data_IF_961719761372
#
_entry.id   IF_961719761372
#
_cell.length_a   1.000
_cell.length_b   1.000
_cell.length_c   1.000
_cell.angle_alpha   90.00
_cell.angle_beta   90.00
_cell.angle_gamma   90.00
#
_symmetry.space_group_name_H-M   'P 1'
#
loop_
_entity.id
_entity.type
_entity.pdbx_description
1 polymer ?
#
# COMPACT_ATOMS: atom_id res chain seq x y z
N UNK A 1 17.21 28.98 10.38
CA UNK A 1 15.93 29.06 10.63
C UNK A 1 15.15 29.60 9.99
N UNK A 2 13.72 28.56 9.86
CA UNK A 2 12.87 29.04 9.10
C UNK A 2 11.46 29.45 9.65
N UNK A 3 10.89 30.67 8.53
CA UNK A 3 10.08 31.67 9.47
C UNK A 3 8.56 30.55 9.69
N UNK A 4 8.14 30.81 11.18
CA UNK A 4 6.84 30.49 11.27
C UNK A 4 5.96 29.85 9.81
N UNK A 5 5.14 29.16 9.39
CA UNK A 5 4.24 28.77 8.39
C UNK A 5 3.23 29.67 9.06
N UNK A 6 2.35 30.36 7.89
CA UNK A 6 0.99 30.90 8.65
C UNK A 6 0.05 30.02 8.58
N UNK A 7 -1.07 30.61 9.50
CA UNK A 7 -1.97 29.15 9.38
C UNK A 7 -2.68 29.20 8.44
N UNK A 8 -2.92 29.74 7.13
CA UNK A 8 -3.45 29.35 5.64
C UNK A 8 -2.55 28.48 5.64
N UNK A 9 -1.00 28.27 5.28
CA UNK A 9 -0.39 27.67 4.65
C UNK A 9 -0.64 26.02 5.43
N UNK A 10 -0.78 26.54 6.53
CA UNK A 10 -0.67 24.79 7.75
C UNK A 10 -2.05 24.46 7.13
N UNK A 11 -3.33 25.00 7.19
CA UNK A 11 -4.26 24.44 6.54
C UNK A 11 -4.38 23.56 5.05
N UNK A 12 -3.88 24.27 4.14
CA UNK A 12 -3.21 24.17 2.74
C UNK A 12 -2.48 23.11 3.06
N UNK A 13 -1.26 22.91 3.98
CA UNK A 13 -0.42 21.73 3.96
C UNK A 13 -1.33 20.29 4.23
N UNK A 14 -2.18 20.66 5.11
CA UNK A 14 -2.85 19.72 5.90
C UNK A 14 -3.95 18.48 4.57
N UNK A 15 -4.33 19.31 4.15
CA UNK A 15 -5.28 19.19 3.06
C UNK A 15 -4.85 18.67 1.71
N UNK A 16 -3.65 18.90 0.89
CA UNK A 16 -3.01 18.32 0.52
C UNK A 16 -2.02 17.15 0.52
N UNK A 17 -2.02 16.85 1.99
CA UNK A 17 -1.04 15.65 2.76
C UNK A 17 -2.32 14.54 2.57
N UNK A 18 -4.12 14.98 2.31
CA UNK A 18 -4.72 13.97 2.54
C UNK A 18 -5.55 13.66 1.17
N UNK A 19 -5.28 14.61 0.84
CA UNK A 19 -5.52 14.80 -1.05
C UNK A 19 -4.42 13.76 -2.25
N UNK A 20 -3.09 14.25 -2.26
CA UNK A 20 -2.47 13.62 -2.86
C UNK A 20 -2.59 12.10 -2.67
N UNK A 21 -2.72 11.40 -1.48
CA UNK A 21 -2.70 10.08 -1.32
C UNK A 21 -4.11 9.65 -1.86
N UNK A 22 -4.98 10.08 -2.25
CA UNK A 22 -6.74 9.51 -2.49
C UNK A 22 -6.27 10.05 -3.79
N UNK A 23 -5.95 11.13 -4.03
CA UNK A 23 -5.86 11.95 -5.95
C UNK A 23 -4.92 10.25 -6.52
N UNK A 24 -3.79 10.10 -5.96
CA UNK A 24 -3.08 9.20 -6.99
C UNK A 24 -3.49 7.66 -7.03
N UNK A 25 -4.20 6.81 -5.67
CA UNK A 25 -4.90 5.97 -5.69
C UNK A 25 -6.03 6.27 -6.86
N UNK A 26 -6.60 7.08 -6.70
CA UNK A 26 -7.99 6.62 -7.81
C UNK A 26 -7.22 7.18 -9.45
N UNK A 27 -6.09 7.97 -9.87
CA UNK A 27 -5.45 8.01 -10.95
C UNK A 27 -4.74 6.58 -11.15
N UNK A 28 -4.49 5.49 -10.34
CA UNK A 28 -4.39 4.85 -10.95
C UNK A 28 -5.09 3.67 -11.29
N UNK A 29 -6.07 3.70 -10.06
CA UNK A 29 -7.73 3.00 -10.66
C UNK A 29 -8.68 3.38 -11.80
N UNK A 30 -8.25 4.53 -12.40
CA UNK A 30 -9.08 4.87 -13.87
C UNK A 30 -7.77 4.68 -14.50
N UNK A 31 -6.49 4.52 -14.63
CA UNK A 31 -5.32 4.42 -15.23
C UNK A 31 -5.86 2.55 -15.57
N UNK A 32 -5.58 1.56 -14.69
CA UNK A 32 -5.82 0.18 -14.71
C UNK A 32 -6.62 0.02 -16.03
N UNK A 33 -8.52 0.48 -16.31
CA UNK A 33 -8.90 -0.39 -17.17
C UNK A 33 -7.84 0.30 -18.72
N UNK A 34 -7.59 1.51 -18.44
CA UNK A 34 -6.79 2.19 -19.80
C UNK A 34 -5.99 1.50 -19.87
N UNK A 35 -5.16 0.86 -19.25
CA UNK A 35 -4.08 0.03 -19.52
C UNK A 35 -4.28 -1.11 -19.97
N UNK A 36 -5.45 -1.78 -19.38
CA UNK A 36 -5.86 -3.32 -19.78
C UNK A 36 -6.10 -3.41 -21.49
N UNK A 37 -6.77 -1.94 -22.01
CA UNK A 37 -7.32 -1.68 -23.38
C UNK A 37 -5.99 -1.85 -24.02
N UNK A 38 -5.06 -0.74 -23.36
CA UNK A 38 -4.16 -0.47 -24.42
C UNK A 38 -2.84 -1.63 -24.62
N UNK A 39 -2.74 -2.66 -23.54
CA UNK A 39 -1.71 -3.39 -23.60
C UNK A 39 -2.49 -4.85 -24.07
N UNK A 40 -3.71 -5.26 -24.34
CA UNK A 40 -4.70 -5.90 -24.82
C UNK A 40 -4.84 -7.03 -23.59
N UNK A 41 -4.92 -7.09 -22.72
CA UNK A 41 -4.56 -7.98 -20.84
C UNK A 41 -5.75 -8.20 -20.88
N UNK A 42 -6.50 -9.18 -21.93
CA UNK A 42 -7.82 -9.36 -21.18
C UNK A 42 -8.28 -10.82 -20.16
N UNK A 43 -7.10 -10.91 -20.13
CA UNK A 43 -6.95 -11.62 -18.64
C UNK A 43 -6.93 -11.57 -17.72
N UNK A 44 -7.34 -10.41 -17.20
CA UNK A 44 -7.16 -9.50 -16.49
C UNK A 44 -7.16 -9.85 -14.77
N UNK A 45 -7.96 -11.23 -14.44
CA UNK A 45 -8.20 -11.50 -13.18
C UNK A 45 -7.23 -12.56 -12.79
N UNK A 46 -6.67 -13.31 -13.97
CA UNK A 46 -5.95 -14.37 -13.63
C UNK A 46 -4.47 -13.64 -13.35
N UNK A 47 -3.99 -12.77 -13.98
CA UNK A 47 -3.09 -11.57 -13.83
C UNK A 47 -2.87 -10.97 -12.69
N UNK A 48 -3.95 -10.67 -11.84
CA UNK A 48 -4.44 -10.31 -11.09
C UNK A 48 -3.96 -10.93 -9.68
N UNK A 49 -4.97 -12.60 -10.08
CA UNK A 49 -4.61 -13.50 -9.17
C UNK A 49 -2.80 -14.01 -9.20
N UNK A 50 -2.20 -14.03 -10.35
CA UNK A 50 -1.01 -14.01 -10.20
C UNK A 50 0.23 -13.23 -9.24
N UNK A 51 -0.30 -11.55 -9.25
CA UNK A 51 0.31 -10.64 -8.29
C UNK A 51 0.10 -11.55 -6.74
N UNK A 52 -1.15 -11.74 -6.91
CA UNK A 52 -1.61 -12.24 -5.34
C UNK A 52 -0.59 -13.21 -4.97
N UNK A 53 -0.73 -14.06 -5.70
CA UNK A 53 -0.46 -15.76 -5.37
C UNK A 53 1.23 -15.99 -5.38
N UNK A 54 2.10 -15.00 -6.30
CA UNK A 54 3.48 -15.01 -6.61
C UNK A 54 4.24 -14.75 -5.52
N UNK A 55 5.45 -15.97 -5.30
CA UNK A 55 6.41 -15.57 -4.09
C UNK A 55 7.54 -14.55 -4.58
N UNK A 56 7.70 -14.27 -3.74
CA UNK A 56 8.29 -12.36 -3.81
C UNK A 56 9.56 -13.22 -2.76
N UNK A 57 11.16 -13.23 -3.41
CA UNK A 57 12.11 -13.42 -2.32
C UNK A 57 12.35 -11.97 -1.67
N UNK A 58 12.48 -10.82 -2.16
CA UNK A 58 12.84 -9.15 -1.62
C UNK A 58 11.90 -8.27 -3.26
N UNK A 59 12.32 -8.88 -4.68
CA UNK A 59 11.56 -7.77 -5.13
C UNK A 59 10.91 -9.09 -6.84
N UNK A 60 9.77 -8.69 -7.00
CA UNK A 60 9.05 -9.41 -7.56
C UNK A 60 8.61 -7.95 -8.85
N UNK A 61 9.37 -7.98 -10.07
CA UNK A 61 8.35 -7.33 -10.71
C UNK A 61 6.79 -7.43 -11.45
N UNK A 62 6.24 -6.39 -10.82
CA UNK A 62 4.84 -7.58 -10.74
C UNK A 62 3.88 -6.81 -12.39
N UNK A 63 4.77 -6.17 -12.87
CA UNK A 63 4.59 -5.21 -14.49
C UNK A 63 4.89 -6.99 -15.48
N UNK A 64 5.93 -7.60 -15.24
CA UNK A 64 6.42 -8.94 -15.51
C UNK A 64 5.46 -10.07 -15.53
N UNK A 65 4.80 -10.41 -13.98
CA UNK A 65 4.18 -11.06 -13.74
C UNK A 65 2.42 -10.67 -13.97
N UNK A 66 2.14 -10.03 -13.77
CA UNK A 66 0.42 -9.55 -13.49
C UNK A 66 -0.09 -8.61 -15.23
N UNK A 67 0.90 -8.31 -15.75
CA UNK A 67 1.10 -6.46 -16.60
C UNK A 67 0.82 -5.79 -16.12
N UNK A 68 0.73 -4.65 -17.08
CA UNK A 68 0.22 -3.27 -16.75
C UNK A 68 -0.82 -2.96 -16.19
N UNK A 69 -1.97 -3.43 -16.01
CA UNK A 69 -3.70 -3.19 -15.88
C UNK A 69 -3.74 -3.73 -14.41
N UNK A 70 -2.93 -4.50 -14.40
CA UNK A 70 -3.62 -5.41 -12.72
C UNK A 70 -2.24 -5.07 -11.80
N UNK A 71 -1.36 -4.52 -12.16
CA UNK A 71 -0.24 -3.82 -11.19
C UNK A 71 -0.87 -2.62 -11.24
N UNK A 72 -1.25 -1.68 -11.93
CA UNK A 72 -2.19 -0.56 -11.14
C UNK A 72 -2.98 -0.73 -10.62
N UNK A 73 -3.94 -1.63 -10.61
CA UNK A 73 -5.16 -1.85 -10.39
C UNK A 73 -4.88 -2.50 -8.63
N UNK A 74 -3.74 -3.08 -8.13
CA UNK A 74 -3.08 -3.61 -6.77
C UNK A 74 -2.48 -2.55 -6.30
N UNK A 75 -1.92 -1.58 -6.85
CA UNK A 75 -1.68 -0.68 -6.32
C UNK A 75 -2.36 0.37 -5.72
N UNK A 76 -3.66 0.71 -6.86
CA UNK A 76 -4.58 1.14 -6.34
C UNK A 76 -5.55 1.09 -5.18
N UNK A 77 -5.67 -0.57 -4.80
CA UNK A 77 -6.58 -1.01 -3.77
C UNK A 77 -6.01 -0.99 -2.47
N UNK A 78 -4.71 -1.18 -2.93
CA UNK A 78 -3.96 -0.69 -1.76
C UNK A 78 -3.31 0.69 -0.97
N UNK A 79 -3.59 0.99 -1.98
CA UNK A 79 -3.52 2.95 -2.09
C UNK A 79 -4.61 3.20 -1.36
N UNK A 80 -5.87 2.91 -1.93
CA UNK A 80 -6.81 3.57 -1.22
C UNK A 80 -7.24 2.65 0.40
N UNK A 81 -6.72 1.47 0.54
CA UNK A 81 -6.78 0.64 1.75
C UNK A 81 -6.11 1.50 2.57
N UNK A 82 -4.50 1.82 2.21
CA UNK A 82 -3.97 3.18 3.51
C UNK A 82 -4.39 4.28 3.81
N UNK A 83 -5.10 4.94 2.64
CA UNK A 83 -6.03 5.87 2.65
C UNK A 83 -7.21 6.03 4.02
N UNK A 84 -8.03 5.03 3.76
CA UNK A 84 -8.96 4.11 4.44
C UNK A 84 -8.47 4.03 6.01
N UNK A 85 -7.26 3.44 6.45
CA UNK A 85 -6.82 2.74 7.27
C UNK A 85 -6.02 4.43 8.27
N UNK A 86 -5.36 4.96 7.28
CA UNK A 86 -5.42 6.28 8.26
C UNK A 86 -6.76 7.24 8.50
N UNK A 87 -7.84 7.27 7.91
CA UNK A 87 -8.99 7.82 8.20
C UNK A 87 -9.80 7.80 9.19
N UNK A 88 -9.90 6.18 9.27
CA UNK A 88 -10.06 5.71 10.47
C UNK A 88 -10.06 5.52 11.88
N UNK A 89 -8.36 5.48 11.46
CA UNK A 89 -7.54 5.59 12.76
C UNK A 89 -7.75 7.02 13.36
N UNK A 90 -8.27 7.81 12.84
CA UNK A 90 -8.02 9.66 13.12
C UNK A 90 -6.83 10.14 13.70
N UNK A 91 -5.88 9.54 12.94
CA UNK A 91 -4.40 10.18 12.85
C UNK A 91 -4.38 11.45 12.10
N UNK A 92 -3.38 12.21 12.66
CA UNK A 92 -2.95 13.44 12.30
C UNK A 92 -2.43 13.09 11.01
N UNK A 93 -2.54 13.85 9.79
CA UNK A 93 -1.85 13.70 8.69
C UNK A 93 -0.23 14.61 8.83
N UNK A 94 0.77 13.86 8.10
CA UNK A 94 2.00 14.67 8.51
C UNK A 94 2.85 13.93 7.33
N UNK A 95 3.86 14.45 7.11
CA UNK A 95 5.18 14.02 6.49
C UNK A 95 5.40 12.67 6.59
N UNK A 96 5.36 11.93 7.77
CA UNK A 96 6.29 10.32 8.13
C UNK A 96 4.69 9.91 7.44
N UNK A 97 3.62 10.29 7.11
CA UNK A 97 2.40 9.32 6.92
C UNK A 97 2.38 9.21 5.47
N UNK A 98 2.47 10.45 5.20
CA UNK A 98 2.48 10.52 3.45
C UNK A 98 3.60 9.71 2.82
N UNK A 99 5.06 9.91 3.69
CA UNK A 99 5.74 9.15 3.53
C UNK A 99 5.84 7.46 3.39
N UNK A 100 4.78 7.17 4.16
CA UNK A 100 4.78 5.64 4.25
C UNK A 100 3.53 5.29 3.14
N UNK A 101 2.78 5.95 2.94
CA UNK A 101 1.80 5.84 1.77
C UNK A 101 2.58 5.64 0.36
N UNK A 102 3.57 7.02 0.22
CA UNK A 102 3.95 6.76 -1.31
C UNK A 102 5.15 5.08 -0.98
N UNK A 103 5.75 4.47 0.30
CA UNK A 103 6.37 3.62 0.43
C UNK A 103 5.43 2.26 0.11
N UNK A 104 4.16 2.38 0.57
CA UNK A 104 3.50 1.52 0.34
C UNK A 104 2.82 1.33 -1.61
N UNK A 105 2.89 2.14 -1.92
CA UNK A 105 2.34 2.68 -4.03
C UNK A 105 3.62 1.90 -4.16
N UNK A 106 4.56 2.60 -4.02
CA UNK A 106 6.12 1.93 -4.48
C UNK A 106 6.75 0.73 -4.51
N UNK A 107 5.93 -0.16 -3.48
CA UNK A 107 6.28 -1.11 -3.19
C UNK A 107 5.14 -2.33 -4.08
N UNK A 108 3.84 -1.68 -4.08
CA UNK A 108 3.07 -2.71 -4.93
C UNK A 108 3.71 -3.01 -6.40
N UNK A 109 4.32 -2.05 -7.02
CA UNK A 109 5.24 -2.52 -8.23
C UNK A 109 6.07 -3.59 -7.84
N UNK A 110 6.42 -3.75 -6.61
CA UNK A 110 7.88 -4.70 -6.69
C UNK A 110 7.72 -5.63 -5.37
N UNK A 111 6.27 -6.39 -5.45
CA UNK A 111 6.09 -7.08 -4.03
C UNK A 111 5.08 -6.88 -3.36
N UNK A 112 4.57 -6.12 -3.01
CA UNK A 112 3.29 -5.83 -2.05
C UNK A 112 2.09 -5.80 -2.87
N UNK A 113 1.31 -6.48 -2.23
CA UNK A 113 -0.31 -7.02 -2.96
C UNK A 113 -1.18 -6.72 -1.56
N UNK A 114 -2.52 -6.29 -2.06
CA UNK A 114 -3.07 -6.61 -1.20
C UNK A 114 -3.37 -7.92 -0.39
N UNK A 115 -2.73 -8.62 -0.95
CA UNK A 115 -3.15 -10.44 0.65
C UNK A 115 -1.69 -9.88 1.40
N UNK A 116 -0.66 -10.10 0.79
CA UNK A 116 0.28 -10.00 2.10
C UNK A 116 0.60 -8.75 2.84
N UNK A 117 -0.13 -7.62 2.54
CA UNK A 117 -0.05 -6.54 3.28
C UNK A 117 -0.39 -6.55 4.84
N UNK A 118 -0.88 -7.15 4.96
CA UNK A 118 -2.35 -7.62 6.34
C UNK A 118 -1.00 -8.09 7.27
N UNK A 119 -0.30 -8.75 7.19
CA UNK A 119 0.00 -10.03 8.38
C UNK A 119 1.37 -8.66 9.36
N UNK A 120 1.69 -7.72 8.42
CA UNK A 120 2.62 -6.84 9.19
C UNK A 120 1.90 -5.71 10.02
N UNK A 121 0.70 -5.23 9.13
CA UNK A 121 0.05 -4.29 9.62
C UNK A 121 -0.91 -4.61 11.07
N UNK A 122 -1.46 -5.97 10.97
CA UNK A 122 -2.13 -6.49 12.07
C UNK A 122 -1.28 -6.83 13.23
N UNK A 123 0.30 -7.53 13.07
CA UNK A 123 1.04 -7.08 13.94
C UNK A 123 1.01 -5.88 15.10
N UNK A 124 1.13 -4.51 13.56
CA UNK A 124 0.95 -3.23 14.63
C UNK A 124 -0.07 -2.92 15.48
N UNK A 125 -1.29 -3.51 15.03
CA UNK A 125 -2.21 -3.24 15.54
C UNK A 125 -2.52 -4.46 16.77
N UNK A 126 -1.89 -5.11 16.73
CA UNK A 126 -2.21 -6.36 17.99
C UNK A 126 -0.94 -5.42 19.14
N UNK A 127 0.40 -5.13 18.62
CA UNK A 127 0.85 -4.49 19.74
C UNK A 127 1.01 -3.31 20.14
N UNK A 128 0.25 -2.75 19.53
CA UNK A 128 -0.82 -1.31 20.22
C UNK A 128 -1.77 -1.87 21.24
N UNK A 129 -2.88 -2.92 20.55
CA UNK A 129 -3.55 -3.69 21.77
C UNK A 129 -3.07 -4.36 22.90
N UNK A 130 -1.86 -4.80 23.02
CA UNK A 130 -1.66 -5.12 24.15
C UNK A 130 -0.27 -4.15 25.31
N UNK A 131 0.21 -3.18 24.38
CA UNK A 131 0.67 -1.80 24.83
C UNK A 131 0.01 -0.60 25.13
N UNK A 132 -1.24 -0.75 25.05
CA UNK A 132 -2.08 0.30 25.61
C UNK A 132 -2.17 1.36 24.55
N UNK A 133 -1.38 1.18 23.55
CA UNK A 133 -1.11 2.52 22.73
C UNK A 133 -2.21 3.26 21.40
N UNK A 134 -2.25 4.05 21.76
CA UNK A 134 -3.23 4.73 20.49
C UNK A 134 -2.61 4.42 19.01
N UNK A 135 -3.38 3.68 18.36
CA UNK A 135 -3.23 3.52 16.82
C UNK A 135 -2.99 4.43 16.14
N UNK A 136 -4.19 5.95 16.40
CA UNK A 136 -3.25 6.59 15.62
C UNK A 136 -1.65 7.99 15.84
N UNK A 137 -1.04 7.39 16.64
CA UNK A 137 -0.34 8.09 16.81
C UNK A 137 1.08 7.12 15.76
N UNK A 138 0.69 5.45 16.37
CA UNK A 138 1.43 4.81 15.34
C UNK A 138 1.29 4.05 13.92
N UNK A 139 0.39 4.69 13.75
CA UNK A 139 -0.18 4.51 12.00
C UNK A 139 1.14 4.60 11.53
N UNK A 140 1.73 4.98 11.56
CA UNK A 140 2.55 5.15 10.38
C UNK A 140 3.50 4.28 10.56
N UNK A 141 4.15 3.56 11.76
CA UNK A 141 4.85 2.27 11.88
C UNK A 141 3.85 1.20 11.64
N UNK A 142 2.34 1.15 11.16
CA UNK A 142 1.74 0.20 10.53
C UNK A 142 1.63 0.38 8.93
N UNK A 143 1.90 1.51 8.23
CA UNK A 143 2.36 1.83 6.71
C UNK A 143 3.98 1.42 6.55
N UNK A 144 4.78 2.26 6.91
CA UNK A 144 5.91 1.52 7.09
C UNK A 144 5.76 0.13 6.90
N UNK A 145 5.69 -0.95 8.18
CA UNK A 145 5.42 -2.16 8.65
C UNK A 145 5.23 -3.24 7.11
N UNK A 146 4.47 -2.61 6.22
CA UNK A 146 3.67 -3.03 5.02
C UNK A 146 5.02 -3.75 4.21
N UNK A 147 6.58 -2.69 4.38
CA UNK A 147 7.77 -2.73 3.29
C UNK A 147 8.19 -4.46 3.48
N UNK A 148 7.71 -5.07 4.89
CA UNK A 148 8.03 -6.46 4.87
C UNK A 148 7.11 -7.72 4.66
N UNK A 149 6.12 -6.86 3.86
CA UNK A 149 5.02 -8.08 2.83
C UNK A 149 5.18 -9.10 1.74
N UNK A 150 6.22 -8.28 1.24
CA UNK A 150 7.16 -9.41 0.05
C UNK A 150 7.60 -10.74 1.11
N UNK A 151 8.36 -11.18 2.10
CA UNK A 151 8.24 -12.14 2.74
C UNK A 151 7.18 -12.90 3.13
N UNK A 152 6.06 -12.29 3.59
CA UNK A 152 4.97 -13.16 3.78
C UNK A 152 4.30 -14.07 2.29
N UNK A 153 4.77 -13.35 1.14
CA UNK A 153 4.47 -14.18 -0.43
C UNK A 153 5.55 -15.06 -0.35
N UNK A 154 6.82 -15.01 0.07
CA UNK A 154 7.86 -16.00 -0.73
C UNK A 154 7.32 -17.22 1.11
N UNK A 155 7.41 -16.63 1.72
CA UNK A 155 7.06 -18.10 3.06
C UNK A 155 5.69 -18.66 2.42
N UNK A 156 4.74 -18.34 2.26
CA UNK A 156 3.51 -19.05 1.79
C UNK A 156 2.98 -19.58 0.38
N UNK A 157 3.90 -19.36 -0.64
CA UNK A 157 3.88 -19.28 -1.75
C UNK A 157 5.26 -20.06 -2.81
N UNK A 158 6.40 -20.10 -1.88
CA UNK A 158 7.65 -20.68 -1.86
C UNK A 158 7.67 -21.83 -1.40
N UNK A 159 7.17 -21.43 0.11
CA UNK A 159 7.68 -22.66 1.04
C UNK A 159 6.57 -23.09 1.56
N UNK A 160 5.24 -23.44 0.61
CA UNK A 160 4.47 -24.08 0.73
C UNK A 160 4.31 -24.68 2.27
N UNK A 161 4.03 -24.19 3.93
CA UNK A 161 3.17 -24.89 4.78
C UNK A 161 2.62 -25.79 4.84
N UNK A 162 3.14 -26.88 4.34
CA UNK A 162 1.92 -28.21 4.24
C UNK A 162 2.72 -29.30 3.29
N UNK A 163 3.63 -29.07 2.38
CA UNK A 163 4.22 -30.19 1.85
C UNK A 163 5.63 -31.04 2.27
N UNK A 164 5.63 -30.79 3.49
CA UNK A 164 6.79 -32.04 4.50
C UNK A 164 6.20 -32.97 5.25
#
# INVERSE_FOLDING_TARGET
MSAPMSDQQQKLSHRLIYAYPLFTSLFFLAASPIAIIYTKEWNFLDNLLHILTSPCKLVTDYFAVGGLGSTLFNAAICGLFANLIVHVSRAKPNATILAGYMLIVAHCFYGLNFLNMWPPFFGILLYCGIMKKKISENIHIALFSTALAPFVSELCFRYAIGEY
#
